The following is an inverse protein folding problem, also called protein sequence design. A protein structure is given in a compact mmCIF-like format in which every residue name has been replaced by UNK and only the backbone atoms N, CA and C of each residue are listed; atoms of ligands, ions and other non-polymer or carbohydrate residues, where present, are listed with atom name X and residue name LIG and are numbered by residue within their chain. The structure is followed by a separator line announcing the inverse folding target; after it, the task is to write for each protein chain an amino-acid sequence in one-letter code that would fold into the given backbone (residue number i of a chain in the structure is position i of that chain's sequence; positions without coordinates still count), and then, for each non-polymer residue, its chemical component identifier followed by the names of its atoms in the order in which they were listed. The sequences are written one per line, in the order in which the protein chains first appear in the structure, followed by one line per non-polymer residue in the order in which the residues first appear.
data_IF_347942438753
#
_entry.id   IF_347942438753
#
_cell.length_a   1.000
_cell.length_b   1.000
_cell.length_c   1.000
_cell.angle_alpha   90.00
_cell.angle_beta   90.00
_cell.angle_gamma   90.00
#
_symmetry.space_group_name_H-M   'P 1'
#
loop_
_entity.id
_entity.type
_entity.pdbx_description
1 polymer ?
#
# COMPACT_ATOMS: atom_id res chain seq x y z
N UNK A 1 14.43 -33.77 26.65
CA UNK A 1 15.04 -35.14 26.25
C UNK A 1 13.29 -35.23 26.18
N UNK A 2 12.64 -35.31 25.09
CA UNK A 2 11.85 -36.39 24.19
C UNK A 2 11.69 -36.83 22.89
N UNK A 3 12.06 -37.84 22.80
CA UNK A 3 12.30 -37.91 21.55
C UNK A 3 10.59 -39.00 20.79
N UNK A 4 10.58 -38.02 19.54
CA UNK A 4 9.53 -39.16 19.26
C UNK A 4 9.87 -39.61 17.71
N UNK A 5 10.07 -41.06 17.35
CA UNK A 5 10.48 -41.32 16.06
C UNK A 5 8.49 -41.58 15.80
N UNK A 6 8.49 -41.73 14.24
CA UNK A 6 7.07 -42.78 13.34
C UNK A 6 7.80 -42.91 12.02
N UNK A 7 8.97 -43.46 11.48
CA UNK A 7 7.93 -45.02 10.76
C UNK A 7 7.51 -44.19 9.23
N UNK A 8 8.33 -44.73 8.12
CA UNK A 8 8.63 -45.81 7.31
C UNK A 8 7.65 -46.27 6.26
N UNK A 9 7.84 -46.28 4.97
CA UNK A 9 7.04 -47.14 4.02
C UNK A 9 5.97 -46.77 3.75
N UNK A 10 5.70 -46.77 2.39
CA UNK A 10 5.66 -47.80 1.28
C UNK A 10 6.17 -47.41 0.20
N UNK A 11 7.08 -47.92 -0.57
CA UNK A 11 7.24 -47.95 -2.20
C UNK A 11 5.76 -48.69 -3.07
N UNK A 12 5.63 -48.29 -3.40
CA UNK A 12 4.44 -48.92 -5.01
C UNK A 12 5.03 -48.49 -6.36
N UNK A 13 6.12 -49.54 -6.92
CA UNK A 13 5.98 -49.62 -8.13
C UNK A 13 5.22 -50.04 -9.13
N UNK A 14 4.61 -49.39 -9.85
CA UNK A 14 3.88 -49.84 -11.06
C UNK A 14 4.23 -49.88 -11.52
N UNK A 15 4.79 -50.86 -12.43
CA UNK A 15 4.69 -51.14 -14.00
C UNK A 15 4.19 -51.21 -14.82
N UNK A 16 3.23 -50.40 -15.43
CA UNK A 16 2.29 -50.71 -16.43
C UNK A 16 2.77 -50.17 -17.41
N UNK A 17 3.01 -51.64 -18.22
CA UNK A 17 2.05 -52.19 -19.58
C UNK A 17 2.23 -50.75 -21.10
N UNK A 18 3.42 -50.59 -21.41
CA UNK A 18 3.44 -49.99 -23.20
C UNK A 18 2.25 -50.74 -23.80
N UNK A 19 0.87 -49.90 -24.16
CA UNK A 19 0.15 -50.48 -25.23
C UNK A 19 0.52 -49.09 -26.26
N UNK A 20 0.96 -49.21 -27.39
CA UNK A 20 1.31 -48.41 -28.77
C UNK A 20 -0.25 -48.72 -29.64
N UNK A 21 -1.12 -47.39 -29.81
CA UNK A 21 -2.34 -47.35 -30.71
C UNK A 21 -1.13 -46.86 -32.00
N UNK A 22 -0.59 -47.60 -32.66
CA UNK A 22 -0.46 -47.37 -34.55
C UNK A 22 -2.17 -46.63 -34.95
N UNK A 23 -2.33 -45.77 -35.08
CA UNK A 23 -3.70 -45.20 -35.71
C UNK A 23 -4.06 -43.48 -35.66
N UNK A 24 -3.90 -43.42 -37.18
CA UNK A 24 -4.60 -41.99 -37.38
C UNK A 24 -3.79 -40.93 -36.85
N UNK A 25 -3.29 -40.21 -38.24
CA UNK A 25 -2.99 -38.74 -38.17
C UNK A 25 -4.26 -38.18 -38.50
N UNK A 26 -5.21 -37.89 -37.02
CA UNK A 26 -5.82 -36.51 -36.79
C UNK A 26 -5.33 -35.30 -36.22
N UNK A 27 -5.47 -34.33 -37.27
CA UNK A 27 -5.35 -33.09 -36.65
C UNK A 27 -5.79 -32.50 -35.47
N UNK A 28 -5.93 -33.31 -34.50
CA UNK A 28 -6.76 -32.70 -33.05
C UNK A 28 -6.12 -31.48 -32.65
N UNK A 29 -6.55 -30.01 -33.49
CA UNK A 29 -6.50 -29.22 -32.50
C UNK A 29 -6.90 -29.36 -30.94
N UNK A 30 -5.63 -28.96 -29.86
CA UNK A 30 -5.80 -29.07 -29.10
C UNK A 30 -6.08 -27.38 -28.72
N UNK A 31 -7.38 -26.93 -28.90
CA UNK A 31 -7.48 -25.67 -28.43
C UNK A 31 -7.40 -26.00 -27.21
N UNK A 32 -6.09 -25.24 -26.67
CA UNK A 32 -6.07 -25.29 -25.20
C UNK A 32 -7.15 -24.56 -24.79
N UNK A 33 -8.05 -25.61 -24.04
CA UNK A 33 -9.23 -24.83 -22.86
C UNK A 33 -8.08 -24.29 -21.98
N UNK A 34 -8.04 -23.11 -21.79
CA UNK A 34 -7.50 -22.66 -21.00
C UNK A 34 -8.64 -22.27 -20.05
N UNK A 35 -8.60 -22.73 -18.71
CA UNK A 35 -9.87 -22.73 -18.09
C UNK A 35 -10.25 -21.55 -17.89
N UNK A 36 -11.42 -21.24 -18.01
CA UNK A 36 -12.62 -20.12 -17.82
C UNK A 36 -12.71 -19.76 -16.58
N UNK A 37 -12.35 -20.41 -15.30
CA UNK A 37 -12.01 -19.73 -13.84
C UNK A 37 -10.72 -18.76 -13.86
N UNK A 38 -9.63 -19.42 -14.74
CA UNK A 38 -8.76 -19.00 -14.43
C UNK A 38 -8.53 -17.43 -15.11
N UNK A 39 -9.69 -16.81 -16.48
CA UNK A 39 -9.65 -15.81 -17.08
C UNK A 39 -9.94 -14.77 -16.31
N UNK A 40 -11.32 -15.24 -15.37
CA UNK A 40 -12.17 -14.71 -14.65
C UNK A 40 -11.76 -13.95 -13.33
N UNK A 41 -10.50 -15.05 -12.37
CA UNK A 41 -9.62 -14.57 -11.52
C UNK A 41 -8.51 -13.31 -12.15
N UNK A 42 -8.17 -13.15 -13.60
CA UNK A 42 -7.24 -12.20 -13.78
C UNK A 42 -7.89 -10.90 -14.01
N UNK A 43 -9.35 -10.92 -14.38
CA UNK A 43 -10.15 -9.72 -14.56
C UNK A 43 -9.86 -9.29 -13.05
N UNK A 44 -10.49 -9.46 -12.03
CA UNK A 44 -10.57 -9.13 -10.78
C UNK A 44 -9.34 -8.59 -10.31
N UNK A 45 -8.44 -9.23 -10.38
CA UNK A 45 -7.01 -8.79 -9.89
C UNK A 45 -6.66 -7.73 -10.56
N UNK A 46 -6.74 -7.60 -12.36
CA UNK A 46 -6.64 -6.58 -12.43
C UNK A 46 -7.34 -5.02 -11.98
N UNK A 47 -8.94 -4.92 -12.34
CA UNK A 47 -9.46 -4.17 -11.21
C UNK A 47 -8.93 -3.78 -9.83
N UNK A 48 -8.35 -4.32 -9.02
CA UNK A 48 -7.94 -4.64 -7.98
C UNK A 48 -6.63 -3.50 -8.17
N UNK A 49 -5.81 -3.78 -9.13
CA UNK A 49 -4.49 -3.19 -8.98
C UNK A 49 -5.00 -2.10 -9.68
N UNK A 50 -5.79 -1.76 -10.55
CA UNK A 50 -5.87 -0.06 -10.79
C UNK A 50 -6.74 0.58 -9.70
N UNK A 51 -7.33 0.11 -8.83
CA UNK A 51 -7.95 0.48 -7.61
C UNK A 51 -6.79 1.14 -6.83
N UNK A 52 -5.71 -0.14 -6.58
CA UNK A 52 -4.59 0.44 -5.88
C UNK A 52 -3.69 1.71 -6.30
N UNK A 53 -3.34 1.62 -7.59
CA UNK A 53 -2.63 2.97 -7.99
C UNK A 53 -3.77 4.08 -8.26
N UNK A 54 -4.38 4.35 -8.16
CA UNK A 54 -5.51 5.51 -7.76
C UNK A 54 -5.08 5.93 -6.39
N UNK A 55 -5.12 5.34 -5.47
CA UNK A 55 -4.69 4.93 -4.34
C UNK A 55 -3.78 5.43 -3.88
N UNK A 56 -2.92 5.61 -4.43
CA UNK A 56 -1.36 5.40 -4.90
C UNK A 56 -0.79 6.54 -5.54
N UNK A 57 -1.62 6.71 -6.36
CA UNK A 57 -1.28 8.21 -6.59
C UNK A 57 -1.68 9.31 -5.98
N UNK A 58 -2.81 9.76 -5.21
CA UNK A 58 -3.37 10.25 -4.29
C UNK A 58 -2.23 10.51 -3.11
N UNK A 59 -1.91 9.33 -2.26
CA UNK A 59 -0.85 9.46 -1.23
C UNK A 59 0.38 9.72 -1.80
N UNK A 60 1.07 9.84 -2.84
CA UNK A 60 2.20 10.84 -3.47
C UNK A 60 2.07 11.95 -3.16
N UNK A 61 0.52 12.45 -4.22
CA UNK A 61 0.63 13.93 -3.99
C UNK A 61 0.41 14.50 -2.35
N UNK A 62 -0.50 13.55 -1.59
CA UNK A 62 -0.10 14.25 0.16
C UNK A 62 0.84 14.11 0.54
N UNK A 63 2.17 12.97 -0.02
CA UNK A 63 3.30 13.40 0.70
C UNK A 63 4.31 14.22 0.01
N UNK A 64 4.04 14.55 -0.83
CA UNK A 64 5.06 15.79 -1.46
C UNK A 64 4.37 17.26 -0.54
N UNK A 65 2.90 17.11 -0.97
CA UNK A 65 2.08 18.28 -0.28
C UNK A 65 2.58 18.74 1.36
N UNK A 66 2.75 17.37 2.04
CA UNK A 66 3.20 17.35 3.04
C UNK A 66 4.38 17.65 3.18
N UNK A 67 5.28 17.53 2.62
CA UNK A 67 6.70 17.46 2.75
C UNK A 67 6.49 19.34 1.80
N UNK A 68 6.50 19.53 1.22
CA UNK A 68 6.85 20.80 1.12
C UNK A 68 6.13 22.03 2.00
N UNK A 69 5.40 21.65 2.88
CA UNK A 69 4.26 22.52 3.77
C UNK A 69 5.34 22.24 5.11
N UNK A 70 6.52 21.22 5.38
CA UNK A 70 7.55 21.03 6.37
C UNK A 70 8.29 21.48 6.21
N UNK A 71 9.00 21.86 4.99
CA UNK A 71 9.96 22.68 4.20
C UNK A 71 9.63 24.25 4.52
N UNK A 72 8.50 24.82 4.46
CA UNK A 72 8.15 25.80 4.36
C UNK A 72 8.10 26.29 6.38
N UNK A 73 7.63 25.63 6.79
CA UNK A 73 7.56 25.89 8.64
C UNK A 73 9.05 25.38 9.08
N UNK A 74 9.73 25.14 8.46
CA UNK A 74 11.05 24.87 9.28
C UNK A 74 11.84 26.64 8.90
N UNK A 75 11.65 27.29 8.08
CA UNK A 75 12.57 28.09 7.32
C UNK A 75 11.64 29.46 8.15
N UNK A 76 10.48 29.20 8.41
CA UNK A 76 9.08 30.54 8.75
C UNK A 76 9.48 30.51 10.57
N UNK A 77 9.69 29.18 11.42
CA UNK A 77 10.37 28.87 12.19
C UNK A 77 11.70 29.14 12.59
N UNK A 78 12.62 29.19 11.95
CA UNK A 78 13.97 29.61 11.98
C UNK A 78 14.11 31.40 12.04
N UNK A 79 13.08 32.00 11.04
CA UNK A 79 12.61 33.09 10.82
C UNK A 79 11.93 34.02 12.25
N UNK A 80 11.50 33.15 12.96
CA UNK A 80 10.49 33.75 14.03
C UNK A 80 12.03 33.23 15.20
N UNK A 81 12.79 32.79 14.86
CA UNK A 81 13.47 32.31 16.23
C UNK A 81 14.62 33.46 16.06
N UNK A 82 15.13 33.68 14.65
CA UNK A 82 15.89 35.35 14.71
C UNK A 82 15.31 35.84 14.87
N UNK A 83 14.14 36.20 15.01
CA UNK A 83 13.50 38.02 15.42
C UNK A 83 12.93 37.97 16.68
N UNK A 84 13.91 36.97 17.31
CA UNK A 84 12.95 36.50 19.04
C UNK A 84 14.12 37.53 19.68
N UNK A 85 13.57 38.85 19.74
CA UNK A 85 13.25 39.78 20.97
C UNK A 85 11.82 39.34 21.50
N UNK A 86 11.41 38.61 22.24
CA UNK A 86 10.32 37.82 22.55
C UNK A 86 9.57 38.52 23.15
N UNK A 87 7.99 38.96 22.23
CA UNK A 87 7.20 39.99 22.28
C UNK A 87 6.10 38.18 22.66
N UNK A 88 5.32 38.13 23.56
CA UNK A 88 4.26 37.38 24.31
C UNK A 88 3.43 36.89 22.99
N UNK A 89 3.11 37.42 22.21
CA UNK A 89 2.66 37.29 20.99
C UNK A 89 3.14 36.76 19.82
N UNK A 90 4.09 36.63 20.04
CA UNK A 90 4.89 35.90 18.99
C UNK A 90 5.54 34.05 19.48
N UNK A 91 5.27 33.91 20.92
CA UNK A 91 5.14 33.02 21.50
C UNK A 91 4.02 32.02 21.23
N UNK A 92 2.76 32.56 21.39
CA UNK A 92 1.75 31.94 20.92
C UNK A 92 1.58 31.58 19.20
N UNK A 93 2.45 32.41 18.54
CA UNK A 93 2.61 31.89 16.77
C UNK A 93 3.29 31.10 17.14
N UNK A 94 4.71 30.94 17.51
CA UNK A 94 5.54 29.64 17.86
C UNK A 94 4.92 28.20 18.43
N UNK A 95 3.89 28.17 19.20
CA UNK A 95 3.36 27.17 19.80
C UNK A 95 2.42 26.42 18.55
N UNK A 96 1.81 28.13 17.55
CA UNK A 96 1.09 27.56 16.82
C UNK A 96 1.42 26.55 15.63
N UNK A 97 2.96 26.84 15.43
CA UNK A 97 3.84 26.77 14.31
C UNK A 97 4.58 25.53 14.79
N UNK A 98 4.75 24.66 15.71
CA UNK A 98 5.10 23.77 16.54
C UNK A 98 4.12 22.54 16.49
N UNK A 99 3.04 22.97 16.21
CA UNK A 99 1.49 22.07 16.66
C UNK A 99 1.60 21.61 15.29
N UNK A 100 1.62 22.73 13.98
CA UNK A 100 1.34 22.12 12.81
C UNK A 100 2.93 21.78 12.08
N UNK A 101 3.97 21.44 12.71
CA UNK A 101 5.09 20.94 12.37
C UNK A 101 4.65 19.52 13.20
N UNK A 102 4.62 18.84 14.14
CA UNK A 102 3.99 18.11 14.75
C UNK A 102 2.89 17.04 14.13
N UNK A 103 2.14 17.80 13.33
CA UNK A 103 1.19 17.16 12.33
C UNK A 103 1.80 16.61 11.01
N UNK A 104 2.63 17.50 10.49
CA UNK A 104 3.31 16.83 9.45
C UNK A 104 3.98 16.21 9.81
N UNK A 105 4.49 15.97 10.66
CA UNK A 105 5.67 15.04 11.36
C UNK A 105 4.82 13.10 11.11
N UNK A 106 3.98 13.72 12.09
CA UNK A 106 2.70 12.38 11.98
C UNK A 106 2.19 12.39 10.76
N UNK A 107 2.21 12.93 9.34
CA UNK A 107 1.34 12.88 8.57
C UNK A 107 2.61 11.99 7.36
N UNK A 108 3.52 12.67 7.51
CA UNK A 108 5.15 12.16 6.58
C UNK A 108 5.28 10.78 7.16
N UNK A 109 5.35 10.35 8.54
CA UNK A 109 5.23 8.85 8.96
C UNK A 109 4.19 7.98 8.56
N UNK A 110 2.70 8.51 8.74
CA UNK A 110 1.49 7.55 8.46
C UNK A 110 1.92 7.50 6.67
N UNK A 111 2.02 8.65 5.98
CA UNK A 111 2.74 7.94 4.32
C UNK A 111 3.43 7.53 4.22
N UNK A 112 4.35 7.54 4.85
CA UNK A 112 5.81 6.10 4.91
C UNK A 112 4.96 4.94 4.99
N UNK A 113 4.25 4.69 5.79
CA UNK A 113 3.88 3.32 6.54
C UNK A 113 3.23 2.81 5.80
N UNK A 114 2.01 3.96 4.99
CA UNK A 114 1.29 3.47 4.05
C UNK A 114 1.90 2.90 2.41
N UNK A 115 3.35 3.48 2.30
CA UNK A 115 3.94 3.30 1.16
C UNK A 115 4.70 1.71 1.19
N UNK A 116 4.68 1.55 2.59
CA UNK A 116 5.29 0.20 2.98
C UNK A 116 4.34 -1.01 2.92
N UNK A 117 3.24 -0.57 3.18
CA UNK A 117 1.77 -1.41 3.19
C UNK A 117 1.60 -1.82 1.57
N UNK A 118 1.64 -0.77 0.64
CA UNK A 118 1.61 -0.87 -0.24
C UNK A 118 2.41 -1.92 -1.27
N UNK A 119 3.33 -1.25 -1.08
CA UNK A 119 4.73 -2.42 -1.39
C UNK A 119 4.46 -3.51 -0.96
N UNK A 120 4.61 -4.58 -0.25
CA UNK A 120 4.36 -5.83 0.26
C UNK A 120 2.99 -6.16 -0.16
N UNK A 121 2.11 -5.27 -0.49
CA UNK A 121 0.89 -5.55 -1.58
C UNK A 121 1.33 -6.02 -3.07
N UNK A 122 1.86 -4.90 -3.77
CA UNK A 122 2.55 -4.93 -4.89
C UNK A 122 2.99 -6.41 -5.08
N UNK A 123 4.22 -6.89 -4.19
CA UNK A 123 5.12 -7.78 -4.06
C UNK A 123 4.13 -8.71 -3.97
N UNK A 124 3.40 -9.20 -3.46
CA UNK A 124 2.32 -10.16 -2.91
C UNK A 124 1.47 -10.45 -4.60
N UNK A 125 1.12 -9.32 -5.26
CA UNK A 125 0.50 -9.37 -6.54
C UNK A 125 1.50 -9.57 -7.66
N UNK A 126 3.36 -9.15 -7.68
CA UNK A 126 3.67 -9.77 -8.23
C UNK A 126 4.44 -11.11 -8.10
N UNK A 127 4.42 -12.18 -7.03
CA UNK A 127 4.45 -13.38 -6.97
C UNK A 127 3.62 -14.37 -7.51
N UNK A 128 4.32 -14.72 -8.94
CA UNK A 128 2.93 -15.89 -9.58
C UNK A 128 2.79 -17.22 -8.58
N UNK A 129 3.33 -17.57 -7.66
CA UNK A 129 3.40 -18.79 -6.68
C UNK A 129 2.29 -18.42 -5.39
N UNK A 130 1.64 -16.94 -5.94
CA UNK A 130 0.81 -16.57 -4.31
C UNK A 130 -0.71 -17.27 -4.55
N UNK A 131 -0.97 -17.93 -3.59
CA UNK A 131 -2.05 -18.49 -3.68
C UNK A 131 -3.43 -17.97 -3.24
N UNK A 132 -4.08 -17.05 -4.16
CA UNK A 132 -4.86 -16.02 -4.27
C UNK A 132 -6.38 -16.37 -3.94
N UNK A 133 -6.66 -16.93 -2.56
CA UNK A 133 -7.46 -17.34 -2.06
C UNK A 133 -8.90 -16.14 -1.68
N UNK A 134 -9.97 -16.83 -1.29
CA UNK A 134 -10.97 -15.55 -0.63
C UNK A 134 -10.64 -14.81 0.35
N UNK A 135 -9.70 -15.13 1.28
CA UNK A 135 -9.01 -14.84 2.72
C UNK A 135 -7.96 -13.38 2.39
N UNK A 136 -7.32 -13.71 0.97
CA UNK A 136 -6.25 -12.58 0.44
C UNK A 136 -7.03 -11.60 0.11
N UNK A 137 -8.32 -11.94 -0.44
CA UNK A 137 -9.36 -10.64 -0.99
C UNK A 137 -9.87 -9.93 -0.25
N UNK A 138 -10.22 -11.24 1.01
CA UNK A 138 -10.68 -10.08 2.12
C UNK A 138 -9.64 -9.17 2.90
N UNK A 139 -8.28 -9.32 3.11
CA UNK A 139 -7.65 -8.76 3.41
C UNK A 139 -7.20 -7.59 2.77
N UNK A 140 -6.71 -7.63 1.43
CA UNK A 140 -6.82 -6.46 0.40
C UNK A 140 -8.12 -5.53 0.19
N UNK A 141 -9.44 -6.23 0.56
CA UNK A 141 -10.33 -4.97 1.38
C UNK A 141 -10.65 -4.42 1.72
N UNK A 142 -9.77 -5.19 3.16
CA UNK A 142 -9.63 -4.13 4.74
C UNK A 142 -8.48 -3.26 4.42
N UNK A 143 -7.73 -3.83 3.58
CA UNK A 143 -6.44 -2.84 3.36
C UNK A 143 -7.22 -1.58 2.50
N UNK A 144 -7.23 -2.04 1.83
CA UNK A 144 -7.92 -0.65 0.92
C UNK A 144 -8.67 0.11 1.92
N UNK A 145 -10.11 0.03 2.38
CA UNK A 145 -10.89 0.90 3.15
C UNK A 145 -10.09 1.29 4.15
N UNK A 146 -9.04 1.29 5.22
CA UNK A 146 -7.76 1.30 6.08
C UNK A 146 -7.43 2.54 4.99
N UNK A 147 -6.62 2.73 3.72
CA UNK A 147 -5.93 3.45 3.40
C UNK A 147 -6.42 4.58 2.53
N UNK A 148 -8.16 3.94 2.28
CA UNK A 148 -8.99 5.39 2.19
C UNK A 148 -9.68 6.00 2.96
N UNK A 149 -9.53 5.51 3.79
CA UNK A 149 -9.72 6.27 5.22
C UNK A 149 -8.82 6.91 5.86
N UNK A 150 -7.08 6.65 5.70
CA UNK A 150 -6.48 7.28 6.29
C UNK A 150 -6.23 8.67 5.26
N UNK A 151 -5.85 8.07 4.21
CA UNK A 151 -6.03 9.50 2.45
C UNK A 151 -6.85 10.45 3.25
N UNK A 152 -8.25 10.32 3.06
CA UNK A 152 -9.55 11.09 3.35
C UNK A 152 -8.75 11.86 4.86
N UNK A 153 -8.36 11.46 6.19
CA UNK A 153 -8.09 12.16 6.97
C UNK A 153 -6.62 13.10 7.17
N UNK A 154 -5.37 12.30 5.88
CA UNK A 154 -4.83 13.01 5.81
C UNK A 154 -4.92 14.25 4.82
N UNK A 155 -5.84 14.22 3.78
CA UNK A 155 -6.12 15.41 3.21
C UNK A 155 -7.36 16.11 3.94
N UNK A 156 -7.78 15.91 4.96
CA UNK A 156 -8.61 16.97 5.92
C UNK A 156 -7.44 17.30 6.80
N UNK A 157 -6.67 16.95 7.43
CA UNK A 157 -5.50 17.48 8.38
C UNK A 157 -4.93 18.62 7.16
N UNK A 158 -4.61 17.96 6.18
CA UNK A 158 -3.78 19.14 5.36
C UNK A 158 -4.69 20.16 5.04
N UNK A 159 -5.67 20.26 4.88
CA UNK A 159 -6.86 21.79 4.62
C UNK A 159 -6.90 22.40 6.05
N UNK A 160 -6.91 21.55 7.33
CA UNK A 160 -6.84 22.29 8.69
C UNK A 160 -5.51 23.13 8.17
N UNK A 161 -4.22 22.67 8.34
CA UNK A 161 -3.04 22.71 8.38
C UNK A 161 -2.98 24.47 6.79
N UNK A 162 -3.71 24.36 6.20
CA UNK A 162 -3.66 24.84 4.92
C UNK A 162 -4.49 26.50 5.54
N UNK A 163 -5.80 25.95 6.06
CA UNK A 163 -6.41 27.20 7.39
C UNK A 163 -5.63 27.57 8.05
N UNK A 164 -4.62 27.12 8.68
CA UNK A 164 -3.42 27.50 10.13
C UNK A 164 -2.76 28.43 9.55
N UNK A 165 -2.72 27.95 8.34
CA UNK A 165 -1.27 28.85 7.81
C UNK A 165 -0.95 30.08 7.57
N UNK A 166 -2.92 30.18 6.56
CA UNK A 166 -3.38 31.38 6.03
C UNK A 166 -3.79 32.42 6.99
N UNK A 167 -4.31 32.00 8.17
CA UNK A 167 -4.51 32.90 9.69
C UNK A 167 -2.90 33.08 9.99
N UNK A 168 -2.40 32.73 9.74
CA UNK A 168 -0.36 33.29 10.66
C UNK A 168 -0.06 34.32 9.38
N UNK A 169 -0.41 33.61 8.44
CA UNK A 169 0.53 34.88 6.87
C UNK A 169 -1.23 35.17 6.40
N UNK A 170 -1.31 36.21 7.04
CA UNK A 170 -2.55 37.23 5.98
C UNK A 170 -2.26 38.04 4.67
N UNK A 171 -2.38 37.83 3.93
CA UNK A 171 -1.97 38.37 2.74
C UNK A 171 -2.13 40.37 2.66
#
# INVERSE_FOLDING_TARGET
MYANRRTVGWATLLVGLCVLPAGAMGQQRMAQQVPAQQMQQMQRMQEQARLLGETMQRMQRIQTQAHEMEQLMIRDMERLRQQSQLQERDLLRLREQERVRDMTHAYSNAAREMNQSMERVRDMLGDPGSNWGPDMEREMLRLREHMDDMAGRMEDGLKIMDRIRDRLHPS
#
